data_IF_684213845875
#
_entry.id   IF_684213845875
#
_cell.length_a   1.000
_cell.length_b   1.000
_cell.length_c   1.000
_cell.angle_alpha   90.00
_cell.angle_beta   90.00
_cell.angle_gamma   90.00
#
_symmetry.space_group_name_H-M   'P 1'
#
loop_
_entity.id
_entity.type
_entity.pdbx_description
1 polymer ?
#
# COMPACT_ATOMS: atom_id res chain seq x y z
N UNK A 1 47.31 -27.38 47.90
CA UNK A 1 46.79 -28.63 47.03
C UNK A 1 45.52 -27.16 46.71
N UNK A 2 45.26 -27.91 45.30
CA UNK A 2 43.84 -27.44 44.82
C UNK A 2 42.28 -27.83 44.54
N UNK A 3 41.65 -27.11 44.96
CA UNK A 3 40.16 -27.19 44.81
C UNK A 3 40.09 -25.73 43.90
N UNK A 4 40.00 -25.47 42.42
CA UNK A 4 39.03 -24.69 41.54
C UNK A 4 37.88 -25.25 41.88
N UNK A 5 36.82 -23.85 42.10
CA UNK A 5 35.49 -24.10 41.84
C UNK A 5 34.92 -23.25 40.81
N UNK A 6 34.95 -24.39 39.51
CA UNK A 6 34.21 -23.51 38.18
C UNK A 6 33.35 -23.25 38.23
N UNK A 7 32.81 -21.76 38.10
CA UNK A 7 31.70 -21.24 37.94
C UNK A 7 31.14 -21.22 36.35
N UNK A 8 30.07 -22.23 36.44
CA UNK A 8 29.15 -22.24 35.22
C UNK A 8 28.00 -21.05 34.65
N UNK A 9 28.94 -20.21 33.95
CA UNK A 9 27.91 -18.86 33.95
C UNK A 9 26.83 -19.84 32.63
N UNK A 10 25.90 -19.85 32.73
CA UNK A 10 24.92 -20.47 31.62
C UNK A 10 24.42 -19.21 30.88
N UNK A 11 25.04 -18.41 30.19
CA UNK A 11 24.80 -17.35 29.08
C UNK A 11 23.51 -17.94 28.48
N UNK A 12 22.14 -17.81 28.70
CA UNK A 12 21.00 -17.66 27.75
C UNK A 12 20.99 -16.26 26.92
N UNK A 13 21.70 -16.48 25.52
CA UNK A 13 21.31 -15.69 24.89
C UNK A 13 20.14 -15.45 23.90
N UNK A 14 19.47 -14.38 24.03
CA UNK A 14 18.33 -13.69 23.40
C UNK A 14 18.29 -14.90 21.94
N UNK A 15 17.27 -15.78 21.42
CA UNK A 15 16.80 -16.01 20.59
C UNK A 15 15.86 -15.29 19.41
N UNK A 16 16.61 -14.47 18.31
CA UNK A 16 16.03 -13.47 17.42
C UNK A 16 14.77 -14.61 16.79
N UNK A 17 14.05 -14.92 16.99
CA UNK A 17 12.98 -15.82 16.30
C UNK A 17 12.77 -14.43 15.66
N UNK A 18 13.03 -14.55 13.65
CA UNK A 18 13.01 -13.53 12.82
C UNK A 18 11.55 -14.59 12.20
N UNK A 19 10.37 -13.75 12.89
CA UNK A 19 9.42 -14.85 11.59
C UNK A 19 9.46 -14.83 10.29
N UNK A 20 9.02 -15.90 10.02
CA UNK A 20 8.96 -15.60 8.24
C UNK A 20 7.99 -14.89 7.90
N UNK A 21 8.56 -13.67 7.04
CA UNK A 21 7.92 -12.84 5.98
C UNK A 21 7.23 -13.69 4.73
N UNK A 22 6.03 -13.89 4.75
CA UNK A 22 5.59 -14.93 3.72
C UNK A 22 5.40 -13.18 2.75
N UNK A 23 6.46 -13.44 1.93
CA UNK A 23 6.09 -12.83 0.58
C UNK A 23 5.00 -13.54 -0.02
N UNK A 24 3.68 -12.63 -0.46
CA UNK A 24 2.94 -13.34 -1.61
C UNK A 24 3.72 -13.27 -2.56
N UNK A 25 3.57 -14.57 -3.22
CA UNK A 25 4.50 -15.00 -4.80
C UNK A 25 3.99 -15.26 -5.88
N UNK A 26 2.97 -14.11 -5.85
CA UNK A 26 2.44 -13.84 -6.93
C UNK A 26 2.67 -12.78 -8.08
N UNK A 27 2.47 -12.91 -9.35
CA UNK A 27 2.95 -11.91 -9.56
C UNK A 27 1.59 -10.90 -9.56
N UNK A 28 2.25 -9.28 -9.25
CA UNK A 28 0.77 -8.28 -9.40
C UNK A 28 0.19 -8.33 -10.63
N UNK A 29 -1.70 -8.50 -10.44
CA UNK A 29 -2.52 -8.48 -11.18
C UNK A 29 -2.20 -7.12 -12.09
N UNK A 30 -1.76 -5.52 -11.41
CA UNK A 30 -1.73 -4.37 -11.90
C UNK A 30 -0.98 -3.40 -11.22
N UNK A 31 -0.74 -2.22 -11.63
CA UNK A 31 -0.41 -1.47 -10.76
C UNK A 31 -1.28 -0.21 -10.83
N UNK A 32 -1.40 0.09 -9.51
CA UNK A 32 -2.36 1.61 -8.86
C UNK A 32 -1.67 2.66 -8.68
N UNK A 33 -1.56 3.92 -9.40
CA UNK A 33 -0.78 5.50 -9.12
C UNK A 33 -1.98 6.20 -9.57
N UNK A 34 -2.15 6.99 -7.98
CA UNK A 34 -3.00 8.54 -7.88
C UNK A 34 -1.83 9.69 -7.71
N UNK A 35 -2.42 10.94 -8.50
CA UNK A 35 -1.68 11.77 -8.67
C UNK A 35 -2.47 12.95 -7.92
N UNK A 36 -0.88 13.45 -6.56
CA UNK A 36 -1.93 14.68 -5.85
C UNK A 36 -1.49 16.16 -6.17
N UNK A 37 -2.74 16.67 -6.33
CA UNK A 37 -2.48 18.06 -7.28
C UNK A 37 -2.49 18.74 -6.44
N UNK A 38 -3.22 19.03 -4.78
CA UNK A 38 -3.05 20.17 -3.89
C UNK A 38 -2.01 19.84 -3.03
N UNK A 39 -1.04 18.64 -2.95
CA UNK A 39 -0.12 18.62 -1.71
C UNK A 39 -0.88 17.65 -0.98
N UNK A 40 0.11 17.07 -0.83
CA UNK A 40 -0.27 15.38 0.41
C UNK A 40 -0.71 16.03 1.78
N UNK A 41 -0.79 17.07 2.27
CA UNK A 41 -0.89 17.83 3.72
C UNK A 41 -2.83 17.83 3.47
N UNK A 42 -2.73 18.78 2.65
CA UNK A 42 -4.37 19.12 2.01
C UNK A 42 -5.12 18.04 1.84
N UNK A 43 -4.51 17.36 0.47
CA UNK A 43 -5.46 15.92 0.75
C UNK A 43 -5.63 15.10 1.91
N UNK A 44 -5.26 15.10 2.28
CA UNK A 44 -5.40 14.11 3.57
C UNK A 44 -5.97 15.04 5.06
N UNK A 45 -6.29 16.13 4.69
CA UNK A 45 -7.12 17.31 5.90
C UNK A 45 -8.35 17.20 5.33
N UNK A 46 -8.63 17.84 3.97
CA UNK A 46 -9.65 18.11 3.15
C UNK A 46 -10.38 16.73 2.36
N UNK A 47 -9.58 15.44 2.36
CA UNK A 47 -10.39 14.19 1.48
C UNK A 47 -10.84 14.61 0.40
N UNK A 48 -9.53 15.61 -0.32
CA UNK A 48 -10.23 15.75 -1.41
C UNK A 48 -9.94 14.04 -2.41
N UNK A 49 -10.90 14.26 -3.41
CA UNK A 49 -10.72 13.14 -4.64
C UNK A 49 -9.36 13.45 -5.62
N UNK A 50 -8.02 12.09 -5.19
CA UNK A 50 -7.31 12.17 -6.25
C UNK A 50 -7.62 11.20 -7.57
N UNK A 51 -7.07 11.52 -8.52
CA UNK A 51 -7.38 11.01 -9.67
C UNK A 51 -6.19 9.24 -9.96
N UNK A 52 -7.01 8.63 -9.70
CA UNK A 52 -6.28 6.96 -9.74
C UNK A 52 -5.82 6.18 -10.74
N UNK A 53 -5.13 6.28 -11.41
CA UNK A 53 -5.10 4.89 -12.82
C UNK A 53 -4.58 3.84 -12.38
N UNK A 54 -5.25 2.92 -12.56
CA UNK A 54 -5.12 1.66 -12.55
C UNK A 54 -4.68 0.60 -14.11
N UNK A 55 -3.88 0.61 -13.73
CA UNK A 55 -3.34 -0.12 -15.16
C UNK A 55 -3.03 -1.58 -14.96
N UNK A 56 -4.47 -2.37 -15.44
CA UNK A 56 -4.47 -3.80 -15.38
C UNK A 56 -3.01 -4.90 -15.90
N UNK A 57 -2.22 -5.94 -15.73
CA UNK A 57 -1.86 -6.48 -16.21
C UNK A 57 -2.28 -6.87 -17.78
N UNK A 58 -3.29 -7.80 -17.43
CA UNK A 58 -4.59 -8.12 -18.38
C UNK A 58 -6.36 -7.44 -18.85
N UNK A 59 -6.30 -6.93 -19.22
CA UNK A 59 -7.07 -5.64 -19.40
C UNK A 59 -7.52 -4.29 -19.56
N UNK A 60 -8.29 -3.53 -19.71
CA UNK A 60 -7.82 -1.93 -20.22
C UNK A 60 -7.70 -1.03 -18.92
N UNK A 61 -6.91 0.32 -19.01
CA UNK A 61 -6.85 0.96 -18.25
C UNK A 61 -7.84 1.69 -17.51
N UNK A 62 -8.28 1.43 -16.64
CA UNK A 62 -9.26 1.97 -15.23
C UNK A 62 -8.90 3.49 -14.79
N UNK A 63 -9.84 4.08 -15.16
CA UNK A 63 -9.95 5.20 -14.13
C UNK A 63 -10.76 5.54 -12.68
N UNK A 64 -10.40 5.58 -11.55
CA UNK A 64 -11.05 5.79 -10.05
C UNK A 64 -10.59 7.41 -9.82
N UNK A 65 -11.38 7.67 -8.88
CA UNK A 65 -11.44 9.03 -7.66
C UNK A 65 -10.93 7.97 -6.31
N UNK A 66 -9.70 8.68 -5.65
CA UNK A 66 -9.17 7.77 -4.71
C UNK A 66 -9.05 8.67 -3.70
N UNK A 67 -9.77 8.34 -2.62
CA UNK A 67 -9.80 9.24 -1.12
C UNK A 67 -8.76 8.87 -0.24
N UNK A 68 -7.56 9.53 0.63
CA UNK A 68 -7.37 9.39 1.80
C UNK A 68 -8.18 9.55 3.13
N UNK A 69 -8.63 7.98 3.70
CA UNK A 69 -9.34 8.37 4.66
C UNK A 69 -8.17 8.67 5.70
N UNK A 70 -7.25 7.82 6.13
CA UNK A 70 -6.34 7.43 7.22
C UNK A 70 -4.74 8.14 6.65
N UNK A 71 -4.25 8.34 7.48
CA UNK A 71 -2.47 8.17 6.99
C UNK A 71 -1.78 8.72 8.54
N UNK A 72 -0.91 8.17 8.24
CA UNK A 72 0.10 7.67 10.04
C UNK A 72 1.78 8.59 9.74
N UNK A 73 2.16 8.65 8.46
CA UNK A 73 3.51 10.00 8.49
C UNK A 73 2.87 11.32 8.84
N UNK A 74 4.20 12.35 8.85
CA UNK A 74 4.17 13.33 8.57
C UNK A 74 3.60 14.09 7.37
N UNK A 75 3.09 14.13 7.28
CA UNK A 75 2.91 15.23 5.71
C UNK A 75 2.90 16.57 5.39
N UNK A 76 3.37 16.80 6.16
CA UNK A 76 3.67 18.16 5.86
C UNK A 76 4.90 18.67 5.66
N UNK A 77 6.42 17.07 5.78
CA UNK A 77 7.23 17.40 5.35
C UNK A 77 7.76 17.08 3.81
N UNK A 78 6.95 16.44 3.28
CA UNK A 78 6.88 15.39 1.73
C UNK A 78 6.38 17.00 0.70
N UNK A 79 7.53 17.31 -0.23
CA UNK A 79 7.27 17.75 -1.68
C UNK A 79 6.28 17.20 -2.47
N UNK A 80 7.13 16.88 -3.78
CA UNK A 80 6.36 15.89 -4.61
C UNK A 80 6.60 14.60 -4.38
N UNK A 81 4.53 14.23 -4.10
CA UNK A 81 4.53 13.27 -3.65
C UNK A 81 3.42 12.47 -4.55
N UNK A 82 3.70 11.35 -4.90
CA UNK A 82 2.77 10.24 -5.65
C UNK A 82 2.62 8.97 -4.43
N UNK A 83 1.30 8.70 -5.25
CA UNK A 83 0.73 7.17 -4.54
C UNK A 83 0.63 6.35 -5.88
N UNK A 84 1.45 5.31 -5.16
CA UNK A 84 2.04 4.31 -5.92
C UNK A 84 2.02 2.64 -5.39
N UNK A 85 0.99 1.66 -6.09
CA UNK A 85 0.73 0.35 -5.17
C UNK A 85 0.74 -0.85 -6.76
N UNK A 86 1.37 -1.46 -6.02
CA UNK A 86 0.85 -3.14 -7.17
C UNK A 86 -0.32 -3.68 -6.55
N UNK A 87 -1.11 -3.90 -7.23
CA UNK A 87 -2.01 -4.66 -6.76
C UNK A 87 -2.37 -6.30 -7.04
N UNK A 88 -2.97 -6.92 -5.94
CA UNK A 88 -2.86 -8.28 -6.19
C UNK A 88 -4.20 -8.54 -5.86
N UNK A 89 -4.72 -9.34 -6.29
CA UNK A 89 -6.34 -10.21 -6.22
C UNK A 89 -6.29 -11.00 -7.16
N UNK A 90 -7.49 -11.87 -6.59
CA UNK A 90 -7.90 -13.59 -7.40
C UNK A 90 -7.94 -13.85 -8.56
N UNK A 91 -7.62 -12.11 -9.38
CA UNK A 91 -8.34 -12.43 -10.91
C UNK A 91 -7.16 -12.44 -11.80
N UNK A 92 -7.43 -12.93 -13.06
CA UNK A 92 -6.29 -13.42 -13.92
C UNK A 92 -6.36 -12.18 -14.80
N UNK A 93 -7.22 -11.75 -14.81
CA UNK A 93 -7.95 -10.30 -15.79
C UNK A 93 -8.90 -9.78 -15.10
N UNK A 94 -8.83 -8.72 -14.99
CA UNK A 94 -9.08 -7.53 -13.95
C UNK A 94 -10.39 -7.02 -14.72
N UNK A 95 -11.88 -7.19 -14.05
CA UNK A 95 -12.93 -6.66 -14.64
C UNK A 95 -12.95 -5.01 -14.44
N UNK A 96 -13.84 -4.46 -15.00
CA UNK A 96 -13.90 -3.21 -14.73
C UNK A 96 -14.50 -2.99 -13.06
N UNK A 97 -14.05 -1.47 -12.45
CA UNK A 97 -14.52 -1.78 -11.21
C UNK A 97 -13.95 -2.29 -10.16
N UNK A 98 -13.21 -3.29 -10.33
CA UNK A 98 -12.81 -4.55 -9.32
C UNK A 98 -12.12 -3.49 -8.01
N UNK A 99 -11.98 -2.44 -7.88
CA UNK A 99 -10.98 -1.63 -7.60
C UNK A 99 -11.65 -1.21 -6.11
N UNK A 100 -13.25 -1.16 -6.78
CA UNK A 100 -14.02 -0.30 -5.81
C UNK A 100 -14.64 -0.49 -4.58
N UNK A 101 -14.45 0.34 -3.67
CA UNK A 101 -14.33 -0.25 -2.12
C UNK A 101 -13.33 0.18 -1.01
N UNK A 102 -13.79 0.00 0.27
CA UNK A 102 -12.91 0.72 0.64
C UNK A 102 -11.57 -0.01 1.10
N UNK A 103 -10.38 0.28 1.80
CA UNK A 103 -8.99 -0.53 2.26
C UNK A 103 -8.60 0.27 3.58
N UNK A 104 -8.36 -1.04 4.55
CA UNK A 104 -7.96 -0.89 5.46
C UNK A 104 -6.64 -1.16 5.44
N UNK A 105 -5.66 -0.71 6.26
CA UNK A 105 -4.23 -1.47 6.80
C UNK A 105 -4.61 -2.20 7.94
N UNK A 106 -4.48 -3.27 7.99
CA UNK A 106 -4.16 -4.48 9.30
C UNK A 106 -2.59 -3.87 10.13
N UNK A 107 -3.13 -4.42 11.23
CA UNK A 107 -2.13 -4.32 12.30
C UNK A 107 -0.74 -5.02 11.37
N UNK A 108 0.30 -4.39 11.75
CA UNK A 108 1.63 -5.17 11.30
C UNK A 108 1.69 -5.44 9.64
N UNK A 109 0.93 -4.95 8.91
CA UNK A 109 0.92 -4.54 7.56
C UNK A 109 0.88 -3.60 6.97
N UNK A 110 1.65 -3.44 5.82
CA UNK A 110 2.34 -2.32 5.18
C UNK A 110 1.59 -2.14 4.02
N UNK A 111 0.44 -3.12 3.49
CA UNK A 111 -0.64 -3.13 2.57
C UNK A 111 -2.01 -2.68 2.93
N UNK A 112 -2.33 -2.29 2.31
CA UNK A 112 -3.91 -1.65 2.41
C UNK A 112 -4.84 -3.72 2.01
N UNK A 113 -5.58 -4.11 2.51
CA UNK A 113 -6.89 -4.56 2.04
C UNK A 113 -8.18 -4.27 2.14
N UNK A 114 -8.97 -4.44 1.08
CA UNK A 114 -10.36 -4.02 0.52
C UNK A 114 -10.51 -4.24 -0.27
N UNK A 115 -11.31 -3.66 -1.19
CA UNK A 115 -12.33 -3.60 -2.42
C UNK A 115 -13.92 -4.54 -1.68
N UNK A 116 -14.97 -4.34 -3.17
CA UNK A 116 -16.19 -4.69 -2.74
C UNK A 116 -16.25 -5.78 -2.09
N UNK A 117 -15.19 -6.83 -2.66
CA UNK A 117 -15.41 -8.58 -2.08
C UNK A 117 -13.98 -8.62 -1.17
N UNK A 118 -13.21 -7.53 -0.56
CA UNK A 118 -12.31 -7.38 0.56
C UNK A 118 -10.84 -8.46 0.07
N UNK A 119 -11.48 -8.87 -1.29
CA UNK A 119 -10.05 -9.85 -1.96
C UNK A 119 -9.18 -9.07 -2.72
N UNK A 120 -8.72 -7.85 -2.48
CA UNK A 120 -7.67 -7.03 -3.39
C UNK A 120 -6.43 -6.78 -2.04
N UNK A 121 -5.25 -6.68 -2.31
CA UNK A 121 -4.21 -5.90 -1.82
C UNK A 121 -3.63 -4.94 -2.67
N UNK A 122 -3.32 -4.12 -1.88
CA UNK A 122 -2.75 -2.67 -2.33
C UNK A 122 -1.40 -2.91 -1.48
N UNK A 123 -0.45 -2.92 -1.95
CA UNK A 123 0.96 -3.14 -1.57
C UNK A 123 1.88 -1.98 -2.03
N UNK A 124 2.40 -0.92 -1.27
CA UNK A 124 3.45 0.13 -1.65
C UNK A 124 4.83 -0.54 -2.40
N UNK A 125 4.53 0.75 -3.48
CA UNK A 125 5.85 0.14 -4.86
C UNK A 125 7.12 0.52 -4.36
N UNK A 126 8.27 0.58 -4.23
CA UNK A 126 9.65 1.48 -4.55
C UNK A 126 9.20 2.22 -5.68
N UNK A 127 9.78 3.22 -5.62
CA UNK A 127 9.95 4.13 -6.77
C UNK A 127 11.31 4.63 -6.71
N UNK A 128 11.49 5.18 -7.80
CA UNK A 128 13.30 5.49 -8.17
C UNK A 128 12.79 7.33 -7.31
N UNK A 129 14.12 7.62 -6.57
CA UNK A 129 13.72 9.08 -6.17
C UNK A 129 13.76 10.21 -7.15
N UNK A 130 14.10 10.19 -8.16
CA UNK A 130 13.64 10.93 -9.27
C UNK A 130 12.27 11.02 -9.89
N UNK A 131 11.45 10.50 -9.32
CA UNK A 131 9.84 10.23 -9.50
C UNK A 131 9.06 11.12 -8.58
N UNK A 132 10.08 11.47 -7.41
CA UNK A 132 9.28 11.86 -6.50
C UNK A 132 9.38 10.70 -4.94
N UNK A 133 9.04 11.11 -3.94
CA UNK A 133 8.74 9.79 -2.58
C UNK A 133 7.40 9.38 -3.15
N UNK A 134 7.20 8.40 -2.94
CA UNK A 134 6.16 7.52 -2.43
C UNK A 134 5.48 7.07 -1.23
N UNK A 135 4.35 7.92 -0.56
CA UNK A 135 3.69 8.36 -0.31
C UNK A 135 2.61 6.97 0.49
N UNK A 136 2.66 6.13 -0.03
CA UNK A 136 2.01 5.10 -0.04
C UNK A 136 2.06 4.09 1.25
N UNK A 137 2.90 4.48 1.30
CA UNK A 137 3.95 3.65 3.45
C UNK A 137 2.72 4.12 4.12
N UNK A 138 2.41 5.89 3.88
CA UNK A 138 1.80 6.02 5.21
C UNK A 138 0.43 5.80 5.17
N UNK A 139 -0.06 6.12 3.89
CA UNK A 139 -2.06 5.75 3.93
C UNK A 139 -2.58 4.59 4.63
N UNK A 140 -3.11 4.54 5.90
CA UNK A 140 -3.65 3.80 6.44
C UNK A 140 -5.13 3.55 5.94
N UNK A 141 -6.09 4.28 5.91
CA UNK A 141 -7.35 3.87 4.85
C UNK A 141 -7.47 4.67 3.82
N UNK A 142 -8.08 3.72 2.81
CA UNK A 142 -8.35 4.29 1.52
C UNK A 142 -9.28 3.98 0.99
N UNK A 143 -10.16 4.90 -0.23
CA UNK A 143 -11.19 4.49 -0.46
C UNK A 143 -11.57 4.91 -2.02
N UNK A 144 -11.49 4.14 -3.08
CA UNK A 144 -11.91 4.13 -4.47
C UNK A 144 -13.12 3.81 -4.55
N UNK A 145 -13.43 4.76 -5.82
CA UNK A 145 -14.42 4.56 -6.61
C UNK A 145 -14.34 4.59 -8.05
N UNK A 146 -14.56 3.89 -8.84
CA UNK A 146 -14.48 4.06 -10.25
C UNK A 146 -15.61 5.28 -11.07
N UNK A 147 -14.43 5.96 -11.57
CA UNK A 147 -14.86 6.92 -12.32
C UNK A 147 -14.96 6.28 -13.98
N UNK A 148 -16.24 6.30 -14.07
CA UNK A 148 -17.42 5.88 -15.86
C UNK A 148 -16.77 7.18 -16.16
N UNK A 149 -15.58 7.55 -17.27
CA UNK A 149 -15.80 8.16 -18.04
C UNK A 149 -17.64 8.49 -18.74
N UNK A 150 -18.16 9.22 -18.68
CA UNK A 150 -19.29 9.39 -19.39
C UNK A 150 -18.83 9.14 -21.13
N UNK A 151 -19.46 8.61 -22.11
CA UNK A 151 -19.28 8.40 -23.25
C UNK A 151 -19.41 9.49 -24.12
N UNK A 152 -18.06 10.25 -24.02
CA UNK A 152 -18.77 10.77 -25.55
C UNK A 152 -19.57 10.35 -26.77
N UNK A 153 -20.65 11.04 -26.63
CA UNK A 153 -21.85 10.67 -27.51
C UNK A 153 -21.68 11.51 -28.66
#
# INVERSE_FOLDING_TARGET
MRRLIAMIVLAAGPSLHAAPVLAQSGAPAGRLTCTIGAGLAQAVATQKPLECRFRPRRGPLQTYSGVIRGFALDAKTVGRSLLAWRVYGPYARAPLGVLAGAYARKQGEVALTGSHDGDVRLAPRALPLQRGANVALGVTAFELSLIRSPRRR
#
